data_IF_889945358706
#
_entry.id   IF_889945358706
#
_cell.length_a   1.000
_cell.length_b   1.000
_cell.length_c   1.000
_cell.angle_alpha   90.00
_cell.angle_beta   90.00
_cell.angle_gamma   90.00
#
_symmetry.space_group_name_H-M   'P 1'
#
loop_
_entity.id
_entity.type
_entity.pdbx_description
1 polymer ?
#
# COMPACT_ATOMS: atom_id res chain seq x y z
N UNK A 1 -28.41 8.40 8.79
CA UNK A 1 -27.06 9.65 8.32
C UNK A 1 -27.92 9.23 6.73
N UNK A 2 -27.86 10.23 6.10
CA UNK A 2 -28.01 10.29 4.66
C UNK A 2 -26.20 9.97 3.90
N UNK A 3 -26.35 9.28 2.95
CA UNK A 3 -25.53 9.45 2.22
C UNK A 3 -24.24 10.90 1.85
N UNK A 4 -25.32 11.96 1.55
CA UNK A 4 -24.28 13.20 1.98
C UNK A 4 -23.80 13.74 2.37
N UNK A 5 -24.79 13.37 3.88
CA UNK A 5 -23.96 13.77 5.24
C UNK A 5 -22.65 13.10 5.43
N UNK A 6 -22.81 11.76 5.75
CA UNK A 6 -21.79 10.43 5.72
C UNK A 6 -20.33 11.51 4.78
N UNK A 7 -20.71 11.66 3.60
CA UNK A 7 -19.27 12.30 2.61
C UNK A 7 -19.13 13.72 3.35
N UNK A 8 -19.78 14.18 3.72
CA UNK A 8 -19.71 15.67 4.50
C UNK A 8 -18.80 15.78 5.85
N UNK A 9 -19.72 14.63 6.90
CA UNK A 9 -18.71 14.24 8.32
C UNK A 9 -17.32 13.66 7.63
N UNK A 10 -17.05 12.86 6.67
CA UNK A 10 -15.96 12.41 5.81
C UNK A 10 -15.10 12.99 5.59
N UNK A 11 -15.39 14.28 4.94
CA UNK A 11 -14.35 15.38 4.62
C UNK A 11 -14.40 16.29 5.62
N UNK A 12 -15.00 16.68 7.07
CA UNK A 12 -14.93 17.23 8.27
C UNK A 12 -13.91 16.55 8.99
N UNK A 13 -14.19 15.37 9.14
CA UNK A 13 -13.16 14.15 10.16
C UNK A 13 -11.47 13.79 9.10
N UNK A 14 -11.60 13.98 7.44
CA UNK A 14 -9.93 14.56 7.41
C UNK A 14 -9.28 15.34 7.70
N UNK A 15 -10.34 16.92 7.90
CA UNK A 15 -9.31 18.02 8.36
C UNK A 15 -9.22 18.47 9.51
N UNK A 16 -9.75 17.54 10.28
CA UNK A 16 -9.50 17.00 11.76
C UNK A 16 -8.00 15.83 12.01
N UNK A 17 -7.95 15.85 10.86
CA UNK A 17 -7.11 14.39 10.94
C UNK A 17 -7.94 13.51 12.01
N UNK A 18 -9.17 12.68 11.87
CA UNK A 18 -10.06 12.07 12.87
C UNK A 18 -10.58 10.86 12.34
N UNK A 19 -9.16 10.27 11.59
CA UNK A 19 -9.08 9.26 10.37
C UNK A 19 -9.83 7.86 10.56
N UNK A 20 -10.19 7.45 11.65
CA UNK A 20 -11.33 6.47 12.41
C UNK A 20 -12.82 6.98 12.27
N UNK A 21 -12.70 7.70 12.43
CA UNK A 21 -14.20 8.40 11.94
C UNK A 21 -14.64 8.51 11.00
N UNK A 22 -13.11 9.07 10.12
CA UNK A 22 -13.38 9.06 8.88
C UNK A 22 -13.72 7.80 8.30
N UNK A 23 -13.35 6.63 8.45
CA UNK A 23 -13.87 5.14 7.98
C UNK A 23 -15.21 4.98 8.46
N UNK A 24 -15.45 5.46 9.55
CA UNK A 24 -16.86 5.02 9.93
C UNK A 24 -17.88 5.66 8.78
N UNK A 25 -17.82 7.17 8.32
CA UNK A 25 -18.37 7.25 7.70
C UNK A 25 -18.03 6.93 5.76
N UNK A 26 -17.21 6.57 5.50
CA UNK A 26 -17.02 6.31 4.37
C UNK A 26 -17.25 5.05 4.05
N UNK A 27 -17.24 4.13 5.03
CA UNK A 27 -18.20 2.90 5.32
C UNK A 27 -19.74 2.50 5.11
N UNK A 28 -20.56 3.82 5.64
CA UNK A 28 -21.68 4.32 5.48
C UNK A 28 -21.87 4.36 3.66
N UNK A 29 -20.86 4.83 3.43
CA UNK A 29 -21.22 5.24 1.85
C UNK A 29 -20.67 4.59 0.75
N UNK A 30 -19.89 3.17 1.39
CA UNK A 30 -19.44 2.43 1.00
C UNK A 30 -20.98 0.89 0.51
N UNK A 31 -21.43 1.02 1.45
CA UNK A 31 -22.54 0.20 1.99
C UNK A 31 -24.04 0.33 1.19
N UNK A 32 -24.12 1.48 0.12
CA UNK A 32 -24.82 1.43 -0.62
C UNK A 32 -24.94 0.71 -2.13
N UNK A 33 -24.26 -0.19 -2.34
CA UNK A 33 -23.95 -0.77 -3.48
C UNK A 33 -24.18 0.12 -4.67
N UNK A 34 -23.38 1.02 -4.79
CA UNK A 34 -23.43 1.74 -5.75
C UNK A 34 -21.68 1.97 -6.16
N UNK A 35 -21.84 2.62 -7.53
CA UNK A 35 -20.41 2.62 -7.86
C UNK A 35 -19.97 3.98 -7.42
N UNK A 36 -18.90 4.22 -6.53
CA UNK A 36 -18.46 4.92 -5.78
C UNK A 36 -17.66 6.42 -6.87
N UNK A 37 -17.69 7.79 -6.45
CA UNK A 37 -17.48 8.84 -7.25
C UNK A 37 -15.45 9.04 -7.29
N UNK A 38 -15.12 9.47 -8.42
CA UNK A 38 -13.92 9.67 -8.01
C UNK A 38 -13.31 10.06 -6.79
N UNK A 39 -14.18 11.48 -6.28
CA UNK A 39 -13.78 11.65 -4.79
C UNK A 39 -14.08 10.94 -3.62
N UNK A 40 -15.15 10.15 -3.55
CA UNK A 40 -15.57 8.65 -2.68
C UNK A 40 -14.81 8.10 -2.54
N UNK A 41 -14.18 7.64 -3.79
CA UNK A 41 -13.25 6.64 -3.80
C UNK A 41 -11.96 6.93 -3.44
N UNK A 42 -11.29 8.05 -3.41
CA UNK A 42 -10.53 8.93 -2.80
C UNK A 42 -10.90 8.94 -1.38
N UNK A 43 -11.75 9.71 -0.61
CA UNK A 43 -11.74 10.23 0.56
C UNK A 43 -11.69 8.43 1.07
N UNK A 44 -12.54 7.42 0.87
CA UNK A 44 -12.29 5.80 1.46
C UNK A 44 -10.78 5.41 1.52
N UNK A 45 -10.20 5.42 0.64
CA UNK A 45 -8.65 5.48 0.28
C UNK A 45 -7.85 5.86 1.36
N UNK A 46 -7.80 7.62 1.51
CA UNK A 46 -7.38 8.20 2.44
C UNK A 46 -7.40 7.63 4.01
N UNK A 47 -8.64 7.65 3.99
CA UNK A 47 -8.93 7.57 5.81
C UNK A 47 -8.43 5.90 5.91
N UNK A 48 -8.56 5.01 5.39
CA UNK A 48 -8.15 3.91 5.74
C UNK A 48 -6.68 3.69 5.65
N UNK A 49 -5.70 4.55 4.68
CA UNK A 49 -4.01 4.60 4.35
C UNK A 49 -3.82 5.09 5.90
N UNK A 50 -4.42 6.23 6.25
CA UNK A 50 -3.87 6.74 7.30
C UNK A 50 -3.99 6.33 8.64
N UNK A 51 -5.39 5.60 9.04
CA UNK A 51 -5.47 4.36 9.87
C UNK A 51 -4.79 2.97 9.84
N UNK A 52 -4.31 2.82 8.67
CA UNK A 52 -2.83 1.21 8.81
C UNK A 52 -2.06 1.94 8.92
N UNK A 53 -1.70 3.07 8.26
CA UNK A 53 -0.63 3.78 8.35
C UNK A 53 0.05 3.87 9.49
N UNK A 54 -0.20 4.74 10.43
CA UNK A 54 0.05 5.10 11.96
C UNK A 54 0.24 3.68 12.62
N UNK A 55 -0.72 2.47 12.18
CA UNK A 55 -0.35 0.66 12.99
C UNK A 55 1.18 0.42 12.80
N UNK A 56 0.89 0.09 11.12
CA UNK A 56 2.02 -0.21 10.35
C UNK A 56 3.50 -0.08 11.16
N UNK A 57 3.52 1.11 11.14
CA UNK A 57 4.71 2.70 11.58
C UNK A 57 4.79 1.93 13.14
N UNK A 58 3.63 2.15 13.67
CA UNK A 58 4.10 1.35 15.21
C UNK A 58 4.47 -0.22 15.46
N UNK A 59 4.75 -0.98 14.66
CA UNK A 59 4.67 -2.40 14.28
C UNK A 59 5.85 -2.58 13.93
N UNK A 60 6.39 -1.92 13.04
CA UNK A 60 7.67 -1.99 12.15
C UNK A 60 8.76 -1.32 13.62
N UNK A 61 8.29 -0.24 14.28
CA UNK A 61 9.32 0.14 15.62
C UNK A 61 9.23 -0.40 16.76
N UNK A 62 8.46 -1.37 17.12
CA UNK A 62 8.23 -2.33 17.61
C UNK A 62 8.70 -3.71 17.76
N UNK A 63 9.00 -4.12 16.53
CA UNK A 63 9.27 -5.41 15.88
C UNK A 63 11.26 -5.09 16.01
N UNK A 64 11.27 -3.61 15.40
CA UNK A 64 12.89 -3.44 15.53
C UNK A 64 13.39 -3.49 17.15
N UNK A 65 12.61 -2.59 17.99
CA UNK A 65 13.13 -2.78 19.59
C UNK A 65 13.10 -4.10 19.97
N UNK A 66 12.51 -5.30 19.77
CA UNK A 66 12.23 -6.30 20.02
C UNK A 66 13.83 -7.24 19.70
N UNK A 67 13.91 -7.32 18.02
CA UNK A 67 15.06 -7.91 17.52
C UNK A 67 16.31 -6.99 19.04
N UNK A 68 16.58 -5.80 18.93
CA UNK A 68 17.83 -5.03 19.62
C UNK A 68 17.80 -5.68 20.93
N UNK A 69 16.11 -5.67 21.51
CA UNK A 69 16.42 -6.61 23.38
C UNK A 69 17.03 -7.94 22.99
N UNK A 70 16.23 -8.56 22.30
CA UNK A 70 16.91 -10.69 21.74
C UNK A 70 18.11 -10.39 21.86
N UNK A 71 18.45 -9.15 21.28
CA UNK A 71 20.32 -9.78 20.69
C UNK A 71 21.28 -9.46 21.93
N UNK A 72 20.42 -8.59 23.11
CA UNK A 72 20.76 -8.46 24.07
C UNK A 72 20.88 -9.48 25.56
N UNK A 73 19.76 -10.25 25.06
CA UNK A 73 19.68 -11.24 25.91
C UNK A 73 18.24 -10.66 26.86
N UNK A 74 17.85 -9.72 26.92
CA UNK A 74 17.19 -8.89 27.78
C UNK A 74 15.37 -10.30 28.22
N UNK A 75 15.53 -11.57 28.25
CA UNK A 75 14.32 -12.04 27.82
C UNK A 75 13.10 -11.42 28.79
N UNK A 76 13.09 -10.76 30.12
CA UNK A 76 12.05 -10.54 30.52
C UNK A 76 11.19 -9.36 29.60
N UNK A 77 11.99 -8.07 29.24
CA UNK A 77 11.69 -7.00 28.21
C UNK A 77 10.78 -7.77 27.31
N UNK A 78 11.91 -8.69 26.11
CA UNK A 78 11.54 -9.45 25.18
C UNK A 78 9.84 -9.85 24.80
N UNK A 79 9.73 -10.66 26.31
CA UNK A 79 7.84 -11.00 26.69
C UNK A 79 7.30 -9.83 26.40
N UNK A 80 7.42 -8.53 27.38
CA UNK A 80 6.90 -7.73 26.92
C UNK A 80 6.29 -7.15 26.07
N UNK A 81 7.48 -7.12 25.15
CA UNK A 81 7.67 -6.11 23.98
C UNK A 81 6.65 -7.46 23.03
N UNK A 82 7.22 -8.61 22.95
CA UNK A 82 6.35 -9.65 22.13
C UNK A 82 4.44 -9.53 22.74
N UNK A 83 4.01 -9.51 23.91
CA UNK A 83 3.00 -9.04 24.19
C UNK A 83 2.37 -7.80 23.49
N UNK A 84 2.88 -6.73 23.18
CA UNK A 84 2.70 -5.47 22.80
C UNK A 84 2.48 -5.33 21.57
N UNK A 85 3.50 -6.39 20.42
CA UNK A 85 3.64 -6.48 19.26
C UNK A 85 2.64 -7.01 18.50
N UNK A 86 2.17 -8.28 19.49
CA UNK A 86 0.64 -8.99 18.99
C UNK A 86 -0.48 -8.20 19.28
N UNK A 87 -0.78 -7.40 20.25
CA UNK A 87 -1.87 -6.17 20.59
C UNK A 87 -1.75 -5.40 19.10
N UNK A 88 -0.12 -4.68 18.32
CA UNK A 88 -0.95 -4.24 17.37
C UNK A 88 -0.70 -5.19 16.00
N UNK A 89 -0.69 -6.02 16.03
CA UNK A 89 -0.52 -7.14 15.26
C UNK A 89 -2.57 -7.48 14.97
N UNK A 90 -2.71 -7.77 15.91
CA UNK A 90 -4.49 -7.53 16.35
C UNK A 90 -4.95 -6.49 15.68
N UNK A 91 -4.76 -5.62 15.98
CA UNK A 91 -5.03 -4.00 15.43
C UNK A 91 -4.94 -3.90 14.42
N UNK A 92 -3.89 -4.15 13.27
CA UNK A 92 -3.92 -4.52 12.13
C UNK A 92 -4.06 -5.04 11.42
N UNK A 93 -4.61 -6.08 11.96
CA UNK A 93 -5.30 -7.52 11.51
C UNK A 93 -6.95 -6.86 11.20
N UNK A 94 -7.60 -6.45 12.25
CA UNK A 94 -8.86 -6.11 12.31
C UNK A 94 -8.93 -5.03 11.28
N UNK A 95 -8.17 -4.00 10.76
CA UNK A 95 -8.68 -2.86 10.13
C UNK A 95 -7.94 -3.85 8.60
N UNK A 96 -7.53 -4.41 7.97
CA UNK A 96 -7.49 -5.41 7.33
C UNK A 96 -8.38 -5.75 6.91
N UNK A 97 -9.06 -6.72 7.72
CA UNK A 97 -10.47 -7.52 7.72
C UNK A 97 -11.48 -6.54 7.76
N UNK A 98 -11.62 -5.53 7.61
CA UNK A 98 -12.65 -4.30 7.62
C UNK A 98 -12.94 -4.12 6.48
N UNK A 99 -11.90 -3.37 5.84
CA UNK A 99 -11.89 -3.21 4.56
C UNK A 99 -12.03 -4.26 3.48
N UNK A 100 -11.25 -5.42 3.54
CA UNK A 100 -11.66 -6.33 2.95
C UNK A 100 -13.05 -6.89 2.55
N UNK A 101 -13.56 -6.85 3.52
CA UNK A 101 -15.16 -7.54 4.04
C UNK A 101 -15.69 -5.95 3.31
N UNK A 102 -15.74 -4.67 3.34
CA UNK A 102 -16.17 -4.07 2.15
C UNK A 102 -15.92 -3.81 0.76
N UNK A 103 -15.05 -4.71 0.83
CA UNK A 103 -14.14 -4.60 -1.17
C UNK A 103 -14.92 -5.66 -1.34
N UNK A 104 -15.24 -6.47 -0.82
CA UNK A 104 -15.63 -7.90 -1.32
C UNK A 104 -17.13 -7.91 -1.09
N UNK A 105 -17.68 -7.30 -0.13
CA UNK A 105 -19.35 -7.20 0.14
C UNK A 105 -20.20 -6.29 -0.93
N UNK A 106 -19.09 -5.08 -1.29
CA UNK A 106 -19.92 -3.99 -1.27
C UNK A 106 -18.98 -3.38 -2.60
N UNK A 107 -17.92 -2.70 -2.50
CA UNK A 107 -17.24 -2.02 -3.37
C UNK A 107 -16.92 -2.69 -5.58
N UNK A 108 -16.08 -3.76 -5.06
CA UNK A 108 -15.92 -4.62 -6.37
C UNK A 108 -16.83 -5.20 -7.14
N UNK A 109 -18.13 -5.80 -6.36
CA UNK A 109 -19.03 -5.90 -6.96
C UNK A 109 -19.95 -4.88 -7.62
N UNK A 110 -20.00 -3.50 -7.39
CA UNK A 110 -20.44 -2.25 -7.53
C UNK A 110 -19.70 -1.58 -8.75
N UNK A 111 -18.23 -2.19 -8.78
CA UNK A 111 -17.45 -1.16 -9.70
C UNK A 111 -17.54 -1.29 -11.36
N UNK A 112 -18.02 -0.67 -12.03
CA UNK A 112 -18.56 -0.56 -13.52
C UNK A 112 -17.44 0.22 -14.47
N UNK A 113 -16.68 0.85 -14.11
CA UNK A 113 -15.33 1.26 -14.78
C UNK A 113 -13.88 0.62 -14.36
N UNK A 114 -13.10 0.39 -15.63
CA UNK A 114 -12.22 0.27 -15.55
C UNK A 114 -11.35 0.60 -14.19
N UNK A 115 -11.35 2.05 -13.83
CA UNK A 115 -10.66 2.79 -13.17
C UNK A 115 -10.77 1.88 -11.69
N UNK A 116 -12.70 2.07 -10.93
CA UNK A 116 -12.80 1.48 -10.18
C UNK A 116 -12.70 0.36 -10.08
N UNK A 117 -12.56 -0.68 -11.18
CA UNK A 117 -12.03 -2.60 -10.79
C UNK A 117 -10.83 -2.31 -10.15
N UNK A 118 -10.14 -1.58 -11.35
CA UNK A 118 -8.61 -1.61 -10.88
C UNK A 118 -8.06 -1.11 -9.84
N UNK A 119 -9.02 0.14 -9.21
CA UNK A 119 -8.57 0.31 -7.78
C UNK A 119 -8.81 -0.31 -6.19
N UNK A 120 -10.01 -0.89 -6.67
CA UNK A 120 -10.44 -1.62 -5.74
C UNK A 120 -9.68 -3.08 -5.88
N UNK A 121 -9.25 -3.75 -6.75
CA UNK A 121 -8.13 -4.80 -6.91
C UNK A 121 -6.78 -4.58 -6.45
N UNK A 122 -6.74 -3.55 -6.46
CA UNK A 122 -5.22 -2.84 -6.26
C UNK A 122 -5.47 -2.62 -4.78
N UNK A 123 -6.37 -2.02 -4.33
CA UNK A 123 -6.67 -1.95 -3.13
C UNK A 123 -6.78 -3.35 -1.98
N UNK A 124 -7.62 -4.49 -2.39
CA UNK A 124 -7.44 -5.55 -2.08
C UNK A 124 -6.12 -6.63 -1.60
N UNK A 125 -5.13 -5.90 -2.69
CA UNK A 125 -3.82 -6.93 -2.94
C UNK A 125 -2.88 -6.16 -2.14
N UNK A 126 -3.29 -4.73 -1.64
CA UNK A 126 -2.34 -3.62 -0.76
C UNK A 126 -2.99 -4.25 0.63
N UNK A 127 -4.10 -4.61 1.04
CA UNK A 127 -4.45 -5.01 2.07
C UNK A 127 -4.40 -6.40 2.69
N UNK A 128 -4.27 -7.35 1.24
CA UNK A 128 -3.42 -8.62 1.42
C UNK A 128 -2.46 -8.68 1.95
N UNK A 129 -1.42 -7.55 0.96
CA UNK A 129 0.53 -7.55 1.65
C UNK A 129 0.49 -7.23 2.85
N UNK A 130 -0.32 -6.11 3.76
CA UNK A 130 -0.44 -5.65 4.69
C UNK A 130 -0.23 -6.80 5.74
N UNK A 131 -1.44 -7.87 5.79
CA UNK A 131 -1.65 -8.66 6.22
C UNK A 131 -0.47 -9.61 6.05
N UNK A 132 0.31 -10.46 5.09
CA UNK A 132 1.54 -10.67 4.84
C UNK A 132 2.63 -10.35 5.51
N UNK A 133 2.98 -9.13 5.62
CA UNK A 133 4.13 -8.74 6.50
C UNK A 133 4.42 -9.23 7.94
N UNK A 134 3.16 -9.25 8.61
CA UNK A 134 3.13 -9.94 10.01
C UNK A 134 2.98 -11.16 10.35
N UNK A 135 2.28 -11.91 9.17
CA UNK A 135 1.71 -12.99 9.47
C UNK A 135 2.62 -14.10 9.49
N UNK A 136 2.23 -15.20 10.31
CA UNK A 136 3.09 -16.29 9.94
C UNK A 136 3.12 -17.70 9.80
N UNK A 137 3.55 -18.66 9.28
CA UNK A 137 3.17 -20.41 8.17
C UNK A 137 2.10 -20.25 7.26
N UNK A 138 0.76 -20.47 7.49
CA UNK A 138 0.17 -20.98 6.64
C UNK A 138 -0.87 -19.50 6.28
N UNK A 139 -0.67 -18.76 7.29
CA UNK A 139 -1.44 -17.59 7.36
C UNK A 139 -1.12 -16.19 6.17
N UNK A 140 0.16 -16.50 6.24
CA UNK A 140 1.17 -15.72 5.59
C UNK A 140 0.79 -15.88 4.29
N UNK A 141 1.18 -17.71 4.06
CA UNK A 141 1.13 -17.97 2.48
C UNK A 141 -0.59 -17.55 1.99
N UNK A 142 -1.54 -17.68 2.54
CA UNK A 142 -2.37 -17.44 2.18
C UNK A 142 -2.83 -15.71 1.69
N UNK A 143 -2.62 -15.33 3.03
CA UNK A 143 -2.32 -13.69 2.75
C UNK A 143 -1.73 -13.42 1.32
N UNK A 144 -0.41 -13.87 1.40
CA UNK A 144 0.39 -13.78 -0.10
C UNK A 144 -0.17 -13.94 -0.75
N UNK A 145 -1.05 -15.24 -1.17
CA UNK A 145 -1.80 -16.01 -2.60
C UNK A 145 -2.85 -15.25 -2.82
N UNK A 146 -3.69 -14.80 -2.20
CA UNK A 146 -4.81 -13.82 -2.33
C UNK A 146 -4.75 -12.16 -2.27
N UNK A 147 -3.30 -11.81 -2.01
CA UNK A 147 -2.23 -10.80 -2.57
C UNK A 147 -2.30 -10.39 -4.15
N UNK A 148 -1.52 -11.74 -4.35
CA UNK A 148 -1.21 -11.90 -5.55
C UNK A 148 -2.52 -12.30 -6.67
N UNK A 149 -3.01 -12.80 -6.62
CA UNK A 149 -4.62 -13.33 -7.09
C UNK A 149 -4.83 -11.67 -7.46
N UNK A 150 -5.34 -11.07 -6.64
CA UNK A 150 -5.87 -9.39 -6.21
C UNK A 150 -5.36 -8.28 -7.20
N UNK A 151 -3.94 -8.40 -6.99
CA UNK A 151 -2.96 -7.48 -7.78
C UNK A 151 -3.06 -8.16 -9.46
N UNK A 152 -2.98 -9.08 -9.82
CA UNK A 152 -3.01 -9.64 -11.23
C UNK A 152 -4.17 -9.55 -11.86
N UNK A 153 -5.45 -9.77 -11.23
CA UNK A 153 -6.89 -9.25 -11.52
C UNK A 153 -6.98 -7.85 -11.70
N UNK A 154 -6.03 -7.01 -11.04
CA UNK A 154 -6.24 -5.47 -11.34
C UNK A 154 -5.14 -5.46 -12.66
N UNK A 155 -4.33 -6.32 -12.45
CA UNK A 155 -3.40 -5.87 -13.93
C UNK A 155 -3.40 -6.25 -15.20
N UNK A 156 -4.88 -7.17 -15.17
CA UNK A 156 -5.36 -8.31 -16.50
C UNK A 156 -7.01 -6.36 -16.74
N UNK A 157 -7.03 -5.91 -16.18
CA UNK A 157 -7.83 -5.25 -16.43
C UNK A 157 -7.32 -3.31 -16.79
N UNK A 158 -6.12 -3.29 -15.90
CA UNK A 158 -5.43 -1.94 -16.39
C UNK A 158 -4.32 -2.22 -17.81
N UNK A 159 -4.24 -3.36 -18.02
CA UNK A 159 -3.67 -3.46 -19.07
C UNK A 159 -4.83 -2.94 -20.80
N UNK A 160 -5.88 -3.03 -20.50
CA UNK A 160 -6.80 -3.09 -21.57
C UNK A 160 -7.71 -1.73 -21.26
N UNK A 161 -7.93 -1.62 -19.94
CA UNK A 161 -8.63 -0.17 -19.64
C UNK A 161 -8.37 1.25 -19.67
N UNK A 162 -6.46 1.25 -19.39
CA UNK A 162 -5.94 2.06 -18.67
C UNK A 162 -4.89 2.40 -19.46
N UNK A 163 -4.17 3.38 -20.45
CA UNK A 163 -3.03 3.92 -21.13
C UNK A 163 -1.81 3.29 -19.82
N UNK A 164 -0.36 3.26 -19.97
CA UNK A 164 0.47 2.78 -19.27
C UNK A 164 0.81 4.16 -18.43
N UNK A 165 0.12 5.07 -18.70
CA UNK A 165 1.04 6.81 -18.14
C UNK A 165 -0.49 6.56 -16.92
N UNK A 166 -1.50 6.21 -16.78
CA UNK A 166 -2.08 6.24 -15.48
C UNK A 166 -2.03 6.00 -14.42
N UNK A 167 -2.21 7.03 -13.32
CA UNK A 167 -1.61 6.89 -11.97
C UNK A 167 -2.01 5.32 -11.46
N UNK A 168 -3.21 5.58 -11.72
CA UNK A 168 -4.01 4.48 -10.90
C UNK A 168 -3.06 2.99 -11.24
N UNK A 169 -2.64 2.46 -12.48
CA UNK A 169 -2.24 1.64 -13.51
C UNK A 169 -0.47 1.67 -12.69
N UNK A 170 -0.05 2.70 -13.09
CA UNK A 170 1.56 3.20 -12.56
C UNK A 170 1.37 2.99 -10.59
N UNK A 171 0.20 3.07 -9.84
CA UNK A 171 0.27 2.94 -8.84
C UNK A 171 0.33 1.33 -8.66
N UNK A 172 -0.04 0.57 -9.55
CA UNK A 172 -0.78 -0.89 -8.98
C UNK A 172 0.92 -1.47 -9.68
N UNK A 173 1.38 -0.70 -10.77
CA UNK A 173 3.08 -1.48 -11.04
C UNK A 173 3.75 -1.53 -9.28
N UNK A 174 3.80 -0.12 -9.02
CA UNK A 174 4.99 0.41 -7.88
C UNK A 174 4.29 -1.14 -6.36
N UNK A 175 3.29 -0.59 -6.54
CA UNK A 175 2.69 -1.58 -5.36
C UNK A 175 2.69 -3.21 -5.56
N UNK A 176 2.69 -3.67 -7.03
CA UNK A 176 2.92 -4.92 -7.09
C UNK A 176 4.60 -5.34 -7.53
N UNK A 177 5.50 -4.46 -7.87
CA UNK A 177 6.73 -4.46 -7.38
C UNK A 177 7.63 -4.39 -6.19
N UNK A 178 6.69 -3.92 -5.11
CA UNK A 178 7.28 -3.97 -3.56
C UNK A 178 6.89 -5.48 -2.93
N UNK A 179 5.36 -5.87 -3.34
CA UNK A 179 5.00 -7.46 -3.16
C UNK A 179 5.89 -8.05 -3.52
N UNK A 180 6.18 -7.86 -5.00
CA UNK A 180 6.98 -9.35 -5.48
C UNK A 180 8.76 -8.97 -4.25
N UNK A 181 8.90 -8.36 -4.23
CA UNK A 181 10.41 -7.80 -3.62
C UNK A 181 10.08 -8.45 -1.81
N UNK A 182 9.04 -8.02 -1.29
CA UNK A 182 9.25 -7.04 -0.05
C UNK A 182 8.57 -8.92 0.26
N UNK A 183 7.43 -9.24 -0.27
CA UNK A 183 6.66 -10.70 0.63
C UNK A 183 7.10 -11.83 -0.55
N UNK A 184 7.25 -12.24 -1.55
CA UNK A 184 7.59 -13.14 -2.21
C UNK A 184 9.37 -13.02 -2.65
N UNK A 185 10.07 -12.62 -2.22
CA UNK A 185 11.23 -12.24 -1.97
C UNK A 185 11.77 -12.87 -3.16
N UNK A 186 11.29 -12.48 -4.11
CA UNK A 186 11.71 -12.53 -5.70
C UNK A 186 12.07 -11.20 -6.49
N UNK A 187 13.22 -10.63 -6.15
CA UNK A 187 13.98 -9.48 -6.87
C UNK A 187 14.13 -9.12 -8.18
N UNK A 188 14.25 -10.19 -8.60
CA UNK A 188 14.25 -10.05 -10.24
C UNK A 188 12.56 -9.65 -10.89
N UNK A 189 11.50 -10.16 -10.52
CA UNK A 189 10.70 -10.03 -10.96
C UNK A 189 10.12 -8.91 -11.20
N UNK A 190 10.32 -8.21 -9.23
CA UNK A 190 9.78 -6.59 -8.68
C UNK A 190 10.64 -5.47 -9.39
N UNK A 191 11.98 -5.92 -10.44
CA UNK A 191 12.90 -5.18 -11.02
C UNK A 191 12.04 -5.25 -12.28
N UNK A 192 12.49 -6.47 -12.64
CA UNK A 192 11.45 -6.42 -14.10
C UNK A 192 9.96 -5.45 -14.05
N UNK A 193 9.40 -5.77 -13.37
CA UNK A 193 7.73 -5.40 -13.34
C UNK A 193 8.01 -3.64 -13.42
N UNK A 194 9.00 -3.17 -12.40
CA UNK A 194 8.55 -1.74 -11.68
C UNK A 194 9.35 -0.78 -13.38
N UNK A 195 10.82 -1.64 -13.73
CA UNK A 195 11.22 -0.98 -15.28
C UNK A 195 10.52 -1.43 -16.38
N UNK A 196 9.65 -2.49 -16.18
CA UNK A 196 8.40 -2.36 -17.57
C UNK A 196 7.51 -0.94 -17.46
N UNK A 197 6.95 -1.23 -16.14
CA UNK A 197 6.06 0.12 -15.95
C UNK A 197 6.21 1.81 -16.04
N UNK A 198 7.96 1.30 -15.85
CA UNK A 198 8.84 3.38 -16.01
C UNK A 198 8.89 2.88 -17.48
N UNK A 199 9.18 2.32 -18.38
CA UNK A 199 10.04 2.33 -19.91
C UNK A 199 8.59 2.53 -20.71
N UNK A 200 7.13 1.69 -20.38
CA UNK A 200 6.31 2.11 -20.98
C UNK A 200 5.49 3.15 -20.75
N UNK A 201 5.71 3.54 -19.38
CA UNK A 201 5.29 5.26 -19.29
C UNK A 201 5.98 6.01 -19.92
N UNK A 202 7.46 6.19 -19.76
CA UNK A 202 7.89 7.08 -20.98
C UNK A 202 7.78 7.41 -22.41
N UNK A 203 7.53 6.14 -23.03
CA UNK A 203 7.36 6.09 -24.23
C UNK A 203 5.64 6.59 -24.56
N UNK A 204 5.22 6.73 -23.73
CA UNK A 204 3.81 7.33 -24.07
C UNK A 204 3.41 9.22 -22.92
N UNK A 205 4.57 9.21 -22.36
CA UNK A 205 4.64 10.38 -21.39
C UNK A 205 3.93 11.88 -22.12
N UNK A 206 4.42 12.01 -23.16
CA UNK A 206 4.06 12.78 -24.08
C UNK A 206 2.37 13.21 -24.71
N UNK A 207 1.56 12.02 -23.95
CA UNK A 207 -0.05 12.19 -24.27
C UNK A 207 -0.57 12.65 -23.35
N UNK A 208 0.36 12.53 -22.18
CA UNK A 208 -0.17 13.30 -20.80
C UNK A 208 -1.01 14.92 -20.66
N UNK A 209 -2.09 14.81 -19.74
CA UNK A 209 -2.59 16.04 -19.69
C UNK A 209 -2.18 16.86 -18.65
N UNK A 210 -1.92 18.44 -18.26
CA UNK A 210 -1.21 18.86 -17.22
C UNK A 210 -1.61 18.43 -15.95
N UNK A 211 -3.09 18.02 -15.84
CA UNK A 211 -3.79 17.11 -14.42
C UNK A 211 -3.43 15.79 -14.31
N UNK A 212 -2.72 14.90 -15.10
CA UNK A 212 -2.76 13.42 -14.57
C UNK A 212 -0.92 14.12 -15.03
N UNK A 213 -0.47 14.63 -15.48
CA UNK A 213 1.20 14.93 -15.50
C UNK A 213 2.00 14.58 -14.31
N UNK A 214 1.37 15.51 -13.39
CA UNK A 214 1.81 15.67 -11.77
C UNK A 214 1.81 14.15 -10.86
N UNK A 215 1.03 13.70 -11.30
CA UNK A 215 0.73 12.68 -10.28
C UNK A 215 1.69 11.45 -11.22
N UNK A 216 1.21 11.38 -12.43
CA UNK A 216 2.20 9.98 -12.79
C UNK A 216 3.72 10.00 -12.83
N UNK A 217 4.57 11.56 -12.91
CA UNK A 217 5.35 11.16 -12.90
C UNK A 217 5.90 11.42 -11.42
N UNK A 218 5.59 12.19 -10.15
CA UNK A 218 5.18 11.27 -8.86
C UNK A 218 5.89 10.14 -8.67
N UNK A 219 4.75 9.07 -9.26
CA UNK A 219 5.03 8.03 -9.04
C UNK A 219 5.95 7.20 -9.49
N UNK A 220 6.27 7.41 -11.33
CA UNK A 220 7.63 7.04 -11.61
C UNK A 220 8.40 7.17 -11.33
N UNK A 221 9.01 8.69 -10.39
CA UNK A 221 10.25 9.07 -9.77
C UNK A 221 10.19 7.91 -8.53
N UNK A 222 8.88 7.32 -7.95
CA UNK A 222 8.90 6.02 -6.85
C UNK A 222 9.05 4.91 -7.19
N UNK A 223 9.11 4.47 -8.50
CA UNK A 223 9.62 3.35 -9.39
C UNK A 223 11.13 3.38 -9.76
N UNK A 224 11.62 4.35 -9.92
CA UNK A 224 12.85 4.56 -10.42
C UNK A 224 13.75 4.95 -8.93
N UNK A 225 13.20 5.32 -7.50
CA UNK A 225 13.71 5.63 -6.32
C UNK A 225 13.63 3.94 -5.97
N UNK A 226 12.92 2.83 -6.03
CA UNK A 226 12.97 1.13 -5.96
C UNK A 226 13.73 0.90 -6.98
N UNK A 227 14.06 0.71 -7.97
CA UNK A 227 14.71 0.44 -8.54
C UNK A 227 16.50 0.48 -8.37
N UNK A 228 16.65 1.79 -7.88
CA UNK A 228 17.66 2.34 -7.88
C UNK A 228 18.22 1.53 -6.39
N UNK A 229 17.44 1.72 -5.46
CA UNK A 229 17.96 1.14 -4.08
C UNK A 229 18.04 -0.48 -4.21
N UNK A 230 16.98 -1.38 -4.90
CA UNK A 230 16.92 -2.58 -5.35
C UNK A 230 18.20 -3.68 -5.82
N UNK A 231 18.63 -2.53 -7.06
CA UNK A 231 19.87 -2.25 -7.70
C UNK A 231 21.06 -2.38 -7.29
N UNK A 232 21.10 -0.86 -6.09
CA UNK A 232 22.58 -0.67 -5.29
C UNK A 232 22.86 -1.96 -4.76
N UNK A 233 21.95 -2.61 -4.03
CA UNK A 233 22.02 -3.60 -2.74
C UNK A 233 23.16 -5.16 -3.52
N UNK A 234 22.37 -4.89 -4.59
CA UNK A 234 23.38 -6.30 -5.34
C UNK A 234 24.27 -5.72 -5.64
N UNK A 235 24.94 -4.45 -5.42
CA UNK A 235 26.44 -4.04 -6.74
C UNK A 235 27.35 -4.26 -5.36
N UNK A 236 26.82 -4.61 -4.11
CA UNK A 236 28.14 -5.10 -3.52
C UNK A 236 28.49 -6.46 -3.66
N UNK A 237 29.30 -6.52 -3.99
CA UNK A 237 29.78 -8.05 -3.81
C UNK A 237 30.24 -8.84 -2.57
N UNK A 238 30.30 -9.87 -2.17
CA UNK A 238 30.41 -10.54 -1.00
C UNK A 238 32.24 -10.22 -1.02
N UNK A 239 32.72 -9.36 -0.16
CA UNK A 239 34.26 -9.59 0.00
C UNK A 239 34.17 -10.08 1.67
N UNK A 240 34.95 -10.83 1.69
CA UNK A 240 35.30 -11.68 3.09
C UNK A 240 36.32 -10.51 4.36
N UNK A 241 35.40 -10.79 5.25
CA UNK A 241 36.00 -10.85 6.82
C UNK A 241 36.60 -9.29 6.99
N UNK A 242 35.68 -8.76 7.81
CA UNK A 242 36.14 -8.67 9.10
C UNK A 242 35.27 -7.79 9.86
N UNK A 243 35.08 -7.86 11.33
CA UNK A 243 33.65 -7.45 11.80
C UNK A 243 33.41 -6.03 12.21
N UNK A 244 32.59 -5.47 12.78
CA UNK A 244 32.39 -4.29 12.69
C UNK A 244 31.61 -3.69 11.83
N UNK A 245 30.46 -4.13 10.89
CA UNK A 245 29.49 -2.62 10.47
C UNK A 245 28.33 -2.44 11.10
N UNK A 246 27.92 -1.06 11.01
CA UNK A 246 26.93 -0.53 11.88
C UNK A 246 25.77 -1.16 11.17
N UNK A 247 24.29 -1.66 11.91
CA UNK A 247 23.17 -1.97 11.46
C UNK A 247 22.31 -0.98 9.62
N UNK A 248 22.92 -1.66 9.10
CA UNK A 248 21.92 -0.95 7.93
C UNK A 248 20.46 -0.27 7.96
N UNK A 249 20.66 0.76 7.68
CA UNK A 249 19.31 1.26 7.91
C UNK A 249 18.52 0.96 6.47
N UNK A 250 17.98 -0.16 6.41
CA UNK A 250 16.81 -0.46 5.07
C UNK A 250 16.48 0.44 5.31
N UNK A 251 16.68 1.09 3.97
CA UNK A 251 15.71 2.35 3.46
C UNK A 251 14.20 1.39 2.71
N UNK A 252 13.38 1.84 3.32
CA UNK A 252 11.88 1.80 2.96
C UNK A 252 11.71 1.77 1.62
N UNK A 253 11.08 1.00 1.31
CA UNK A 253 10.65 0.35 -0.45
C UNK A 253 9.60 1.56 -0.12
N UNK A 254 9.25 2.37 -1.30
CA UNK A 254 8.37 3.57 -1.70
C UNK A 254 7.16 2.83 -2.29
N UNK A 255 5.81 3.17 -1.29
CA UNK A 255 4.66 2.48 -1.78
C UNK A 255 3.54 3.49 -2.86
N UNK A 256 3.11 3.26 -3.45
CA UNK A 256 2.47 4.72 -4.06
C UNK A 256 1.46 5.23 -3.18
N UNK A 257 0.94 6.31 -3.25
CA UNK A 257 0.05 7.44 -2.52
C UNK A 257 -1.37 6.77 -3.16
N UNK A 258 -2.31 7.03 -2.52
CA UNK A 258 -3.93 6.75 -2.71
C UNK A 258 -3.81 7.21 -4.65
N UNK A 259 -4.33 6.50 -5.45
CA UNK A 259 -4.74 7.10 -6.57
C UNK A 259 -5.41 8.34 -6.16
N UNK A 260 -5.15 9.69 -6.72
CA UNK A 260 -5.88 10.76 -6.82
C UNK A 260 -5.72 11.69 -5.51
N UNK A 261 -5.22 11.21 -4.58
CA UNK A 261 -4.54 12.21 -4.19
C UNK A 261 -3.22 13.10 -4.25
N UNK A 262 -3.73 14.04 -4.75
CA UNK A 262 -2.46 15.02 -5.15
C UNK A 262 -2.61 15.46 -3.78
N UNK A 263 -1.05 15.46 -2.86
CA UNK A 263 -0.93 15.91 -2.03
C UNK A 263 -0.79 17.58 -2.25
N UNK A 264 -1.77 18.06 -1.53
CA UNK A 264 -2.68 19.49 -1.79
C UNK A 264 -1.23 20.32 -0.72
N UNK A 265 -0.47 20.90 -1.20
CA UNK A 265 0.52 21.77 -0.31
C UNK A 265 -0.15 22.29 1.11
N UNK A 266 0.17 21.58 2.38
CA UNK A 266 -0.56 22.01 3.77
C UNK A 266 0.12 23.52 3.37
N UNK A 267 -1.06 24.43 3.96
CA UNK A 267 -1.35 25.68 4.20
C UNK A 267 -0.64 25.94 5.06
N UNK A 268 0.69 26.68 5.20
CA UNK A 268 1.42 27.65 6.21
C UNK A 268 0.74 28.29 7.26
#
# INVERSE_FOLDING_TARGET
MGHEDAVYLAKLAEQAERYEEMVENMKIVASEDRDLTVEERNLLSVAYKNVIGARRASWRIVTSIEQKEESKGNSSQVGLIKEYRQKIEAELAKICDDILDVLDAHLIPSAKSGESKVFYHKMKGDYHRYLAEFAVGDRRKDSADKSLEAYKAATEVAQTELPPTHPIRLGLALNFSVFYYEILNAPDQACHLAKQAFDDAIAELDTLSEESYKDSTLIMQLLRDNLTLWTSSEAEPAASGTADAPAKEEGTTAEAPAAGASEEPKAE
#
